data_IF_554551272679
#
_entry.id   IF_554551272679
#
_cell.length_a   1.000
_cell.length_b   1.000
_cell.length_c   1.000
_cell.angle_alpha   90.00
_cell.angle_beta   90.00
_cell.angle_gamma   90.00
#
_symmetry.space_group_name_H-M   'P 1'
#
loop_
_entity.id
_entity.type
_entity.pdbx_description
1 polymer ?
#
# COMPACT_ATOMS: atom_id res chain seq x y z
N UNK A 1 -6.90 -0.23 3.12
CA UNK A 1 -6.48 0.82 3.06
C UNK A 1 -7.02 1.91 2.80
N UNK A 2 -6.57 3.57 2.61
CA UNK A 2 -7.49 5.01 3.10
C UNK A 2 -8.03 5.48 2.21
N UNK A 3 -8.73 6.85 2.37
CA UNK A 3 -9.22 7.43 1.08
C UNK A 3 -8.31 8.33 0.06
N UNK A 4 -7.39 8.29 -0.37
CA UNK A 4 -6.77 8.78 -1.13
C UNK A 4 -7.14 8.11 -2.59
N UNK A 5 -7.35 9.21 -3.65
CA UNK A 5 -7.93 8.59 -5.01
C UNK A 5 -7.24 7.27 -5.73
N UNK A 6 -6.32 7.14 -5.15
CA UNK A 6 -5.39 6.03 -5.80
C UNK A 6 -6.02 4.74 -5.29
N UNK A 7 -6.30 4.82 -3.51
CA UNK A 7 -7.17 4.13 -2.95
C UNK A 7 -8.42 3.44 -3.68
N UNK A 8 -8.97 4.29 -3.32
CA UNK A 8 -10.75 4.38 -3.78
C UNK A 8 -10.68 5.18 -4.88
N UNK A 9 -10.72 4.51 -5.86
CA UNK A 9 -10.54 5.34 -7.12
C UNK A 9 -12.44 5.07 -7.55
N UNK A 10 -12.62 6.58 -8.08
CA UNK A 10 -14.09 6.84 -8.17
C UNK A 10 -14.82 5.97 -9.29
N UNK A 11 -13.92 6.00 -10.41
CA UNK A 11 -14.05 5.76 -11.79
C UNK A 11 -14.30 4.15 -11.57
N UNK A 12 -13.34 3.35 -11.29
CA UNK A 12 -12.82 2.51 -10.99
C UNK A 12 -14.08 1.80 -9.59
N UNK A 13 -14.57 2.33 -8.92
CA UNK A 13 -15.62 1.61 -8.05
C UNK A 13 -17.25 1.93 -8.98
N UNK A 14 -17.09 3.43 -9.57
CA UNK A 14 -18.97 3.50 -9.97
C UNK A 14 -19.23 2.56 -11.19
N UNK A 15 -18.31 1.44 -11.50
CA UNK A 15 -17.76 0.38 -12.32
C UNK A 15 -18.19 -0.90 -11.70
N UNK A 16 -18.35 -0.69 -10.43
CA UNK A 16 -18.83 -2.06 -9.14
C UNK A 16 -20.14 -2.04 -9.26
N UNK A 17 -20.95 -2.95 -9.34
CA UNK A 17 -22.25 -3.21 -8.55
C UNK A 17 -22.44 -2.84 -7.02
N UNK A 18 -23.68 -2.20 -6.95
CA UNK A 18 -23.74 -1.25 -5.97
C UNK A 18 -24.51 -2.06 -4.57
N UNK A 19 -25.12 -3.26 -5.21
CA UNK A 19 -25.77 -4.45 -4.15
C UNK A 19 -24.62 -5.14 -3.25
N UNK A 20 -23.55 -4.97 -3.96
CA UNK A 20 -22.04 -6.01 -3.58
C UNK A 20 -21.57 -5.69 -1.88
N UNK A 21 -21.46 -6.89 -1.43
CA UNK A 21 -21.09 -6.25 -0.09
C UNK A 21 -19.21 -5.83 0.03
N UNK A 22 -19.44 -5.01 0.43
CA UNK A 22 -18.34 -4.52 0.80
C UNK A 22 -17.64 -4.21 1.87
N UNK A 23 -16.22 -4.29 2.03
CA UNK A 23 -15.56 -4.25 3.73
C UNK A 23 -15.08 -3.27 3.94
N UNK A 24 -14.80 -2.45 4.88
CA UNK A 24 -14.73 -1.22 5.17
C UNK A 24 -13.66 -1.94 6.92
N UNK A 25 -12.93 -0.99 6.99
CA UNK A 25 -12.06 -1.10 8.88
C UNK A 25 -12.49 -0.20 9.31
N UNK A 26 -12.44 -0.34 10.99
CA UNK A 26 -13.24 0.50 11.90
C UNK A 26 -11.84 1.14 11.96
N UNK A 27 -12.36 2.49 11.07
CA UNK A 27 -11.49 3.88 11.06
C UNK A 27 -12.23 4.93 12.47
N UNK A 28 -11.18 5.63 13.14
CA UNK A 28 -11.93 6.71 13.52
C UNK A 28 -12.70 7.50 12.97
N UNK A 29 -12.03 8.26 11.63
CA UNK A 29 -12.49 8.99 10.56
C UNK A 29 -13.41 8.17 10.02
N UNK A 30 -14.50 7.66 9.97
CA UNK A 30 -15.36 6.85 9.33
C UNK A 30 -15.25 7.30 7.93
N UNK A 31 -13.95 7.88 7.08
CA UNK A 31 -13.99 8.25 5.91
C UNK A 31 -13.99 7.79 4.78
N UNK A 32 -13.78 6.42 4.85
CA UNK A 32 -14.08 5.21 3.72
C UNK A 32 -15.38 4.58 4.03
N UNK A 33 -16.03 4.48 4.99
CA UNK A 33 -17.08 4.15 5.22
C UNK A 33 -18.74 4.95 4.28
N UNK A 34 -17.96 6.38 4.60
CA UNK A 34 -18.95 7.71 4.35
C UNK A 34 -18.80 7.95 2.89
N UNK A 35 -17.69 7.36 2.31
CA UNK A 35 -17.34 7.71 0.57
C UNK A 35 -17.76 6.72 -0.16
N UNK A 36 -17.62 5.47 0.53
CA UNK A 36 -18.59 4.17 -0.16
C UNK A 36 -19.62 4.74 -0.25
N UNK A 37 -20.44 4.74 1.01
CA UNK A 37 -22.22 5.24 0.95
C UNK A 37 -22.15 6.28 0.25
N UNK A 38 -21.22 7.51 -0.38
CA UNK A 38 -21.62 8.60 -1.86
C UNK A 38 -21.50 7.90 -2.87
N UNK A 39 -21.15 7.04 -2.81
CA UNK A 39 -20.89 6.40 -4.31
C UNK A 39 -22.10 5.44 -4.45
N UNK A 40 -22.68 4.85 -3.68
CA UNK A 40 -24.25 4.73 -3.55
C UNK A 40 -24.18 3.37 -2.80
N UNK A 41 -22.85 2.43 -2.66
CA UNK A 41 -23.14 0.93 -2.08
C UNK A 41 -23.68 1.34 -1.17
N UNK A 42 -24.62 -0.12 -0.54
CA UNK A 42 -25.59 -0.20 0.33
C UNK A 42 -25.48 -1.40 1.08
N UNK A 43 -24.42 -1.86 0.95
CA UNK A 43 -23.94 -3.13 1.71
C UNK A 43 -22.37 -2.92 1.89
N UNK A 44 -22.70 -2.46 3.58
CA UNK A 44 -21.14 -2.23 3.80
C UNK A 44 -20.62 -2.90 5.17
N UNK A 45 -20.15 -3.93 5.29
CA UNK A 45 -19.67 -3.91 6.57
C UNK A 45 -18.10 -3.51 7.21
N UNK A 46 -18.46 -2.84 8.19
CA UNK A 46 -17.59 -2.57 9.01
C UNK A 46 -16.52 -3.88 9.61
N UNK A 47 -15.68 -4.01 9.76
CA UNK A 47 -14.76 -4.87 10.21
C UNK A 47 -13.36 -4.76 11.13
N UNK A 48 -13.39 -5.16 11.99
CA UNK A 48 -12.08 -4.89 12.68
C UNK A 48 -10.51 -5.45 12.47
N UNK A 49 -9.59 -4.17 12.98
CA UNK A 49 -8.20 -4.61 12.70
C UNK A 49 -7.68 -5.34 13.50
N UNK A 50 -7.25 -6.48 12.50
CA UNK A 50 -6.14 -7.06 13.66
C UNK A 50 -7.05 -8.63 13.58
N UNK A 51 -8.06 -8.66 13.00
CA UNK A 51 -9.07 -10.07 13.06
C UNK A 51 -9.23 -10.73 11.69
N UNK A 52 -8.97 -11.98 11.91
CA UNK A 52 -9.49 -12.76 10.51
C UNK A 52 -10.69 -13.37 10.37
N UNK A 53 -11.51 -13.33 9.13
CA UNK A 53 -12.71 -13.53 8.70
C UNK A 53 -12.29 -14.48 7.95
N UNK A 54 -13.40 -15.25 7.14
CA UNK A 54 -13.70 -15.91 6.68
C UNK A 54 -15.18 -15.66 5.76
N UNK A 55 -15.12 -16.06 4.50
CA UNK A 55 -16.09 -16.10 3.44
C UNK A 55 -16.22 -17.45 3.46
N UNK A 56 -17.05 -18.48 3.59
CA UNK A 56 -17.38 -19.84 3.76
C UNK A 56 -17.84 -20.04 2.65
N UNK A 57 -18.94 -19.04 1.52
CA UNK A 57 -19.08 -19.36 0.20
C UNK A 57 -17.68 -19.39 -0.62
N UNK A 58 -16.93 -18.26 -0.22
CA UNK A 58 -15.88 -18.66 -1.64
C UNK A 58 -14.53 -19.05 -0.56
N UNK A 59 -14.49 -19.50 0.69
CA UNK A 59 -13.28 -20.29 1.34
C UNK A 59 -12.15 -19.44 1.03
N UNK A 60 -12.61 -17.98 1.19
CA UNK A 60 -11.23 -17.12 1.56
C UNK A 60 -11.52 -16.45 2.62
N UNK A 61 -9.85 -16.50 3.00
CA UNK A 61 -9.60 -15.89 5.06
C UNK A 61 -9.20 -14.34 4.16
N UNK A 62 -9.11 -13.14 4.65
CA UNK A 62 -8.80 -12.02 5.16
C UNK A 62 -8.86 -11.79 6.12
N UNK A 63 -7.91 -10.67 6.75
CA UNK A 63 -7.71 -9.75 7.71
C UNK A 63 -6.71 -8.38 7.37
N UNK A 64 -7.36 -7.49 7.80
CA UNK A 64 -6.95 -5.68 7.97
C UNK A 64 -6.07 -5.67 9.08
N UNK A 65 -4.55 -5.50 8.22
CA UNK A 65 -3.74 -5.20 9.80
C UNK A 65 -3.59 -3.29 9.53
N UNK A 66 -3.77 -3.39 10.77
CA UNK A 66 -3.95 -1.85 10.93
C UNK A 66 -2.28 -1.26 10.92
N UNK A 67 -2.32 0.02 10.13
CA UNK A 67 -1.39 1.01 10.41
C UNK A 67 -0.40 0.84 11.41
N UNK A 68 0.98 0.79 11.94
CA UNK A 68 1.36 0.95 12.94
C UNK A 68 1.77 2.57 13.02
N UNK A 69 1.59 3.14 12.20
CA UNK A 69 1.20 4.78 12.42
C UNK A 69 0.32 5.78 13.24
N UNK A 70 0.23 6.82 13.18
CA UNK A 70 -1.12 7.48 13.51
C UNK A 70 -2.04 7.62 12.19
N UNK A 71 -1.58 6.86 10.95
CA UNK A 71 -2.77 7.09 9.84
C UNK A 71 -4.06 6.04 9.89
N UNK A 72 -5.42 6.77 9.17
CA UNK A 72 -6.00 5.80 8.84
C UNK A 72 -5.87 4.96 7.60
N UNK A 73 -4.85 3.53 7.78
CA UNK A 73 -4.42 2.89 7.08
C UNK A 73 -4.15 1.74 7.66
N UNK A 74 -4.44 0.68 6.29
CA UNK A 74 -4.58 -1.11 6.80
C UNK A 74 -3.85 -1.27 5.72
N UNK A 75 -2.69 -2.37 6.08
CA UNK A 75 -1.94 -3.36 5.36
C UNK A 75 -3.29 -5.01 4.98
N UNK A 76 -3.23 -5.43 4.33
CA UNK A 76 -4.33 -6.89 4.25
C UNK A 76 -3.81 -8.16 3.98
N UNK A 77 -4.17 -8.94 4.49
CA UNK A 77 -3.79 -10.35 4.47
C UNK A 77 -4.92 -11.00 4.06
N UNK A 78 -4.63 -12.01 2.98
CA UNK A 78 -5.72 -12.64 2.12
C UNK A 78 -5.11 -14.41 2.06
N UNK A 79 -5.85 -15.44 2.01
CA UNK A 79 -5.40 -16.82 1.58
C UNK A 79 -6.58 -17.27 0.81
N UNK A 80 -5.87 -18.03 -0.07
CA UNK A 80 -7.29 -19.21 -0.70
C UNK A 80 -6.48 -20.51 -1.08
N UNK A 81 -7.18 -20.83 -0.51
CA UNK A 81 -6.11 -22.70 -0.65
C UNK A 81 -5.00 -22.58 0.03
N UNK A 82 -3.79 -22.93 -0.85
CA UNK A 82 -2.30 -22.83 -0.60
C UNK A 82 -1.57 -21.35 -0.93
N UNK A 83 -2.47 -20.55 -1.33
CA UNK A 83 -1.92 -18.95 -1.57
C UNK A 83 -2.22 -18.48 -0.63
N UNK A 84 -1.15 -17.60 -0.24
CA UNK A 84 -1.65 -16.60 1.22
C UNK A 84 -0.23 -15.30 0.41
N UNK A 85 -1.12 -13.83 0.81
CA UNK A 85 -0.39 -12.98 0.18
C UNK A 85 -0.83 -11.47 1.33
N UNK A 86 0.30 -11.03 1.23
CA UNK A 86 -0.05 -9.73 2.43
C UNK A 86 0.54 -8.97 1.60
N UNK A 87 -0.78 -7.60 1.05
CA UNK A 87 -0.47 -6.12 0.50
C UNK A 87 -0.76 -5.48 1.53
N UNK A 88 0.82 -4.45 1.52
CA UNK A 88 0.73 -3.35 2.94
C UNK A 88 1.21 -1.81 2.33
N UNK A 89 1.32 -1.75 0.76
CA UNK A 89 1.21 -0.32 0.11
C UNK A 89 1.93 0.46 1.15
N UNK A 90 0.95 1.15 1.35
CA UNK A 90 1.44 2.58 2.00
C UNK A 90 1.35 2.12 3.76
N UNK A 91 0.86 1.26 3.74
CA UNK A 91 0.58 0.75 5.39
C UNK A 91 2.25 0.61 6.14
N UNK A 92 3.34 1.35 5.67
CA UNK A 92 4.85 0.84 6.02
C UNK A 92 5.18 0.06 7.79
N UNK A 93 4.21 0.58 8.64
CA UNK A 93 4.56 0.38 9.75
C UNK A 93 3.37 -0.89 10.96
N UNK A 94 3.36 -1.66 9.89
CA UNK A 94 2.31 -2.74 9.93
C UNK A 94 2.76 -3.30 11.36
N UNK A 95 1.94 -3.78 12.99
CA UNK A 95 2.61 -4.62 13.85
C UNK A 95 3.30 -5.99 13.14
N UNK A 96 4.35 -6.24 13.79
CA UNK A 96 4.79 -7.33 12.82
C UNK A 96 4.68 -8.29 13.81
N UNK A 97 4.52 -8.53 14.85
CA UNK A 97 4.23 -9.52 15.93
C UNK A 97 2.73 -10.27 15.37
N UNK A 98 2.06 -9.92 14.63
CA UNK A 98 0.84 -10.44 14.00
C UNK A 98 0.72 -10.81 12.54
N UNK A 99 2.02 -10.53 12.18
CA UNK A 99 2.26 -10.67 10.84
C UNK A 99 2.15 -12.55 10.57
N UNK A 100 1.61 -13.34 9.71
CA UNK A 100 1.64 -14.55 9.40
C UNK A 100 3.23 -15.43 9.13
N UNK A 101 3.39 -16.49 9.20
CA UNK A 101 4.61 -17.29 8.90
C UNK A 101 4.37 -17.58 7.10
N UNK A 102 5.15 -17.85 6.85
CA UNK A 102 5.71 -18.70 5.37
C UNK A 102 4.24 -18.39 4.22
N UNK A 103 4.42 -16.77 4.00
CA UNK A 103 3.86 -15.91 2.84
C UNK A 103 3.77 -17.07 2.02
N UNK A 104 3.32 -16.88 0.67
CA UNK A 104 3.66 -17.17 -0.57
C UNK A 104 3.95 -15.86 -1.12
N UNK A 105 3.45 -14.40 -1.35
CA UNK A 105 3.66 -13.15 -1.86
C UNK A 105 3.26 -12.19 -0.46
N UNK A 106 4.32 -11.28 -0.74
CA UNK A 106 4.00 -10.08 0.08
C UNK A 106 4.22 -8.84 -1.34
N UNK A 107 3.31 -8.42 -1.13
CA UNK A 107 3.67 -6.90 -2.16
C UNK A 107 3.76 -5.63 -1.24
N UNK A 108 4.59 -4.74 -1.66
CA UNK A 108 5.11 -3.81 -0.68
C UNK A 108 5.20 -2.60 -1.53
N UNK A 109 5.27 -1.26 -1.12
CA UNK A 109 5.97 -0.09 -1.51
C UNK A 109 7.45 -0.70 -1.80
N UNK A 110 8.18 -0.40 -2.95
CA UNK A 110 9.58 -0.11 -2.68
C UNK A 110 10.07 1.26 -3.38
N UNK A 111 8.93 2.39 -3.28
CA UNK A 111 9.44 3.99 -3.45
C UNK A 111 8.83 4.69 -2.04
N UNK A 112 9.85 6.05 -2.06
CA UNK A 112 9.71 6.64 -1.03
C UNK A 112 8.81 7.76 -1.43
N UNK A 113 7.50 7.59 -0.83
CA UNK A 113 6.56 8.77 -1.51
C UNK A 113 6.26 8.75 -2.63
N UNK A 114 4.89 8.75 -2.84
CA UNK A 114 4.51 9.18 -4.27
C UNK A 114 4.65 11.14 -4.35
N UNK A 115 4.19 11.93 -3.82
CA UNK A 115 4.24 12.82 -3.67
C UNK A 115 5.34 13.73 -4.15
N UNK A 116 6.23 13.52 -4.93
CA UNK A 116 7.11 14.51 -5.18
C UNK A 116 8.08 15.19 -4.14
N UNK A 117 7.84 14.90 -2.78
CA UNK A 117 8.58 15.33 -1.71
C UNK A 117 10.30 14.61 -2.13
N UNK A 118 11.14 15.11 -1.56
CA UNK A 118 11.47 16.64 -1.57
C UNK A 118 11.45 17.68 -2.83
N UNK A 119 11.40 16.28 -3.83
CA UNK A 119 11.64 17.32 -4.95
C UNK A 119 11.34 18.49 -5.44
N UNK A 120 9.75 18.19 -5.46
CA UNK A 120 9.00 19.41 -6.01
C UNK A 120 9.16 20.69 -5.13
N UNK A 121 9.62 20.66 -3.43
CA UNK A 121 10.19 21.92 -3.30
C UNK A 121 11.33 22.81 -3.16
N UNK A 122 10.85 24.26 -3.58
CA UNK A 122 11.64 25.26 -3.73
C UNK A 122 12.85 25.13 -2.69
N UNK A 123 11.78 25.61 -1.33
CA UNK A 123 12.62 25.83 -0.60
C UNK A 123 13.23 25.12 0.38
N UNK A 124 13.59 23.43 -0.53
CA UNK A 124 14.59 22.31 0.39
C UNK A 124 15.91 22.95 -0.74
N UNK A 125 17.20 22.89 -0.27
CA UNK A 125 18.09 22.84 -1.01
C UNK A 125 18.42 21.50 -1.86
N UNK A 126 19.26 21.78 -2.47
CA UNK A 126 19.48 20.38 -3.85
C UNK A 126 20.19 19.40 -2.56
N UNK A 127 21.06 19.84 -2.01
CA UNK A 127 21.89 18.62 -1.06
C UNK A 127 21.11 18.17 -0.23
N UNK A 128 19.88 18.89 0.59
CA UNK A 128 19.29 18.62 1.38
C UNK A 128 18.56 17.58 0.74
N UNK A 129 17.88 17.71 -0.16
CA UNK A 129 16.85 16.81 -1.13
C UNK A 129 18.03 15.31 -1.43
N UNK A 130 18.89 15.62 -1.65
CA UNK A 130 19.65 14.46 -1.97
C UNK A 130 19.70 13.28 -0.65
N UNK A 131 20.34 14.18 0.75
CA UNK A 131 20.06 13.82 1.64
C UNK A 131 19.09 12.85 2.03
N UNK A 132 17.64 13.48 2.30
CA UNK A 132 16.28 13.18 2.10
C UNK A 132 15.69 11.80 1.16
N UNK A 133 15.93 11.84 -0.12
CA UNK A 133 16.19 10.46 -0.87
C UNK A 133 16.43 9.49 -0.20
N UNK A 134 18.24 9.58 -0.13
CA UNK A 134 18.97 8.56 0.37
C UNK A 134 18.49 7.93 1.59
N UNK A 135 18.32 8.77 2.63
CA UNK A 135 17.48 8.19 4.06
C UNK A 135 16.00 7.17 3.55
N UNK A 136 15.18 7.81 3.13
CA UNK A 136 14.03 7.50 2.42
C UNK A 136 14.37 5.82 2.10
N UNK A 137 15.20 5.93 1.23
CA UNK A 137 15.97 4.69 0.69
C UNK A 137 16.43 3.67 1.40
N UNK A 138 17.20 3.99 2.23
CA UNK A 138 18.05 2.86 3.66
C UNK A 138 16.62 2.75 4.12
N UNK A 139 15.41 3.61 4.60
CA UNK A 139 14.56 3.34 5.35
C UNK A 139 13.74 1.98 4.70
N UNK A 140 13.01 2.62 3.13
CA UNK A 140 12.51 1.91 2.75
C UNK A 140 12.81 0.39 2.41
N UNK A 141 14.18 0.26 2.25
CA UNK A 141 15.17 -1.21 2.18
C UNK A 141 14.80 -1.64 3.19
N UNK A 142 15.02 -1.29 4.28
CA UNK A 142 15.48 -2.23 5.79
C UNK A 142 13.99 -2.64 6.30
N UNK A 143 12.62 -1.70 6.14
CA UNK A 143 11.52 -1.60 6.11
C UNK A 143 10.50 -3.39 5.28
N UNK A 144 11.65 -3.43 4.04
CA UNK A 144 10.87 -4.65 3.03
C UNK A 144 11.68 -5.63 3.30
N UNK A 145 12.88 -5.40 4.08
CA UNK A 145 14.02 -6.54 4.03
C UNK A 145 13.25 -7.80 5.97
N UNK A 146 12.79 -6.69 6.28
CA UNK A 146 12.33 -7.13 7.52
C UNK A 146 10.81 -7.81 7.30
N UNK A 147 9.82 -7.08 6.63
CA UNK A 147 8.55 -7.66 5.70
C UNK A 147 9.16 -9.24 5.55
N UNK A 148 10.01 -9.61 4.73
CA UNK A 148 10.45 -10.36 3.81
C UNK A 148 11.00 -11.41 5.13
N UNK A 149 12.01 -11.34 5.82
CA UNK A 149 12.71 -11.76 7.03
C UNK A 149 11.60 -12.50 7.89
N UNK A 150 10.82 -11.72 8.59
CA UNK A 150 9.61 -11.84 9.12
C UNK A 150 8.56 -12.86 8.92
N UNK A 151 8.13 -12.52 7.34
CA UNK A 151 7.48 -13.64 6.73
C UNK A 151 7.70 -14.63 6.30
N UNK A 152 8.66 -14.80 6.30
CA UNK A 152 9.03 -15.89 5.31
C UNK A 152 8.74 -16.43 4.14
N UNK A 153 8.53 -14.96 3.17
CA UNK A 153 7.89 -14.98 1.99
C UNK A 153 8.47 -15.56 0.99
N UNK A 154 7.83 -16.58 0.14
CA UNK A 154 8.54 -17.39 -0.85
C UNK A 154 9.25 -15.97 -2.53
N UNK A 155 7.89 -14.50 -2.32
CA UNK A 155 8.21 -13.91 -3.30
C UNK A 155 7.84 -12.57 -2.64
N UNK A 156 8.38 -11.30 -3.40
CA UNK A 156 8.42 -10.49 -2.89
C UNK A 156 7.87 -9.70 -4.64
N UNK A 157 7.01 -9.04 -3.92
CA UNK A 157 6.51 -8.10 -5.37
C UNK A 157 6.42 -6.09 -5.02
N UNK A 158 7.67 -6.09 -5.81
CA UNK A 158 7.64 -4.29 -5.41
C UNK A 158 6.25 -3.66 -6.21
N UNK A 159 5.69 -3.25 -5.33
CA UNK A 159 4.48 -2.36 -6.23
C UNK A 159 4.14 -1.42 -5.39
N UNK A 160 3.55 -0.36 -6.57
CA UNK A 160 3.30 0.94 -5.97
C UNK A 160 5.03 1.86 -6.04
N UNK A 161 4.56 2.80 -6.85
CA UNK A 161 6.37 3.71 -6.78
C UNK A 161 6.58 4.26 -7.90
N UNK A 162 6.13 2.85 -9.31
CA UNK A 162 6.04 3.81 -10.08
C UNK A 162 4.72 4.70 -10.98
N UNK A 163 4.89 5.48 -11.76
CA UNK A 163 3.83 6.07 -12.10
C UNK A 163 4.77 6.71 -13.47
N UNK A 164 3.76 6.65 -14.87
CA UNK A 164 4.68 7.33 -15.80
C UNK A 164 3.96 8.59 -15.49
N UNK A 165 4.91 9.89 -16.01
CA UNK A 165 4.85 11.20 -15.72
C UNK A 165 4.58 11.36 -17.14
N UNK A 166 3.38 12.13 -17.39
CA UNK A 166 2.98 12.34 -18.59
C UNK A 166 2.63 14.27 -19.03
N UNK A 167 3.03 14.85 -17.09
CA UNK A 167 3.15 16.41 -17.81
C UNK A 167 4.22 16.73 -17.77
N UNK A 168 4.30 18.15 -18.65
CA UNK A 168 5.24 18.48 -18.70
C UNK A 168 6.16 19.16 -17.10
N UNK A 169 4.86 19.20 -16.25
CA UNK A 169 5.90 19.82 -14.89
C UNK A 169 6.63 18.22 -14.06
N UNK A 170 6.16 17.02 -14.42
CA UNK A 170 6.51 16.06 -13.90
C UNK A 170 7.92 15.71 -14.31
N UNK A 171 9.03 15.99 -15.89
CA UNK A 171 9.56 15.81 -16.33
C UNK A 171 10.80 15.65 -15.23
N UNK A 172 11.06 16.81 -14.61
CA UNK A 172 11.80 16.84 -13.06
C UNK A 172 11.87 15.60 -12.49
N UNK A 173 10.68 15.13 -11.88
CA UNK A 173 10.65 13.99 -11.35
C UNK A 173 10.99 12.73 -12.09
N UNK A 174 10.52 12.54 -13.19
CA UNK A 174 11.36 11.48 -14.12
C UNK A 174 12.28 11.14 -14.24
N UNK A 175 13.04 12.40 -14.38
CA UNK A 175 14.62 12.52 -14.59
C UNK A 175 15.55 11.60 -13.15
N UNK A 176 14.63 12.53 -12.27
CA UNK A 176 15.28 11.92 -10.50
C UNK A 176 14.66 10.82 -10.44
N UNK A 177 13.89 10.21 -10.86
CA UNK A 177 13.27 8.68 -10.41
C UNK A 177 14.24 7.83 -11.35
N UNK A 178 14.38 8.09 -12.45
CA UNK A 178 15.34 7.11 -13.70
C UNK A 178 16.63 7.05 -12.88
N UNK A 179 17.01 8.00 -12.12
CA UNK A 179 18.52 8.10 -11.60
C UNK A 179 18.40 7.06 -9.99
N UNK A 180 17.08 6.98 -9.61
CA UNK A 180 16.48 6.05 -8.53
C UNK A 180 16.93 4.76 -8.61
N UNK A 181 16.11 4.73 -9.81
CA UNK A 181 16.03 3.24 -10.30
C UNK A 181 17.25 2.56 -10.42
N UNK A 182 17.79 3.24 -11.56
CA UNK A 182 18.86 2.79 -12.12
C UNK A 182 19.95 2.09 -10.56
N UNK A 183 19.85 2.01 -9.61
CA UNK A 183 20.03 1.20 -8.81
C UNK A 183 19.71 0.32 -7.85
N UNK A 184 18.37 -0.25 -8.60
CA UNK A 184 17.84 -1.19 -8.55
C UNK A 184 18.43 -2.49 -9.36
N UNK A 185 18.87 -3.27 -9.28
CA UNK A 185 19.11 -4.24 -10.55
C UNK A 185 17.55 -4.83 -10.95
N UNK A 186 17.62 -4.88 -12.03
CA UNK A 186 15.72 -5.18 -12.76
C UNK A 186 16.08 -6.61 -12.17
N UNK A 187 15.12 -6.93 -11.65
CA UNK A 187 14.65 -8.59 -11.46
C UNK A 187 14.95 -9.10 -12.68
N UNK A 188 16.60 -10.13 -12.81
CA UNK A 188 16.52 -11.16 -13.48
C UNK A 188 15.47 -11.70 -14.13
N UNK A 189 14.55 -11.58 -15.19
CA UNK A 189 13.74 -12.61 -15.60
C UNK A 189 14.09 -14.20 -15.83
#
# INVERSE_FOLDING_TARGET
SHTHPDHLHEESLSKIRKDMLMYTTNFESKSSEEHLKSLGFKNIKIIEHDIGYIDEINEFYFSPLKSGDFRDDSGFIFKYGTFSCLINVDSNFINFYKLPKDLTLVASTFASGASGFPLCFENIKENEKNNILRVNRISTKKINKNLITRTGTSYFLPYAGFFEESAIRDSYIKENNSKRYLNFSKPKA
#
